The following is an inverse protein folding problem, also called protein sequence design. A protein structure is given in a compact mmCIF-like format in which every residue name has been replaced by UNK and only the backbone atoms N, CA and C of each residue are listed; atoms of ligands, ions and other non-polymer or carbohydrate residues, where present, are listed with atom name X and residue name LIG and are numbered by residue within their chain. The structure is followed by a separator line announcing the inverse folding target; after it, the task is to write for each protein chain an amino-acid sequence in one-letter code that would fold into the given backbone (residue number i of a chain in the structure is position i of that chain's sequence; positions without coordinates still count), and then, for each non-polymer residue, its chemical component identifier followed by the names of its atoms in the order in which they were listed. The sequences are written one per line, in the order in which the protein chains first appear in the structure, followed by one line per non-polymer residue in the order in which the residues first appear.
data_IF_024332759731
#
_entry.id   IF_024332759731
#
_cell.length_a   1.000
_cell.length_b   1.000
_cell.length_c   1.000
_cell.angle_alpha   90.00
_cell.angle_beta   90.00
_cell.angle_gamma   90.00
#
_symmetry.space_group_name_H-M   'P 1'
#
loop_
_entity.id
_entity.type
_entity.pdbx_description
1 polymer ?
#
# COMPACT_ATOMS: atom_id res chain seq x y z
N UNK A 1 -24.04 -58.70 -71.83
CA UNK A 1 -23.43 -57.02 -71.40
C UNK A 1 -21.95 -57.37 -70.51
N UNK A 2 -21.09 -57.01 -71.04
CA UNK A 2 -19.65 -56.68 -70.49
C UNK A 2 -18.86 -55.20 -71.05
N UNK A 3 -19.16 -54.63 -69.54
CA UNK A 3 -18.62 -53.07 -69.69
C UNK A 3 -17.13 -53.15 -69.22
N UNK A 4 -16.67 -52.48 -70.03
CA UNK A 4 -14.85 -51.75 -70.17
C UNK A 4 -14.97 -50.92 -68.40
N UNK A 5 -13.89 -51.09 -67.93
CA UNK A 5 -13.04 -49.89 -67.01
C UNK A 5 -11.91 -50.24 -67.63
N UNK A 6 -11.72 -48.74 -67.56
CA UNK A 6 -10.46 -48.16 -68.12
C UNK A 6 -9.35 -47.64 -66.56
N UNK A 7 -7.76 -48.30 -66.62
CA UNK A 7 -7.20 -48.46 -65.56
C UNK A 7 -6.69 -46.43 -65.40
N UNK A 8 -7.42 -45.77 -64.53
CA UNK A 8 -6.85 -44.22 -64.09
C UNK A 8 -5.61 -44.50 -63.03
N UNK A 9 -4.60 -44.19 -63.36
CA UNK A 9 -3.21 -43.76 -62.82
C UNK A 9 -3.62 -42.48 -62.06
N UNK A 10 -3.69 -43.18 -60.82
CA UNK A 10 -3.80 -41.42 -59.59
C UNK A 10 -2.44 -41.54 -59.24
N UNK A 11 -2.05 -40.03 -59.63
CA UNK A 11 -0.79 -39.75 -58.96
C UNK A 11 -1.14 -39.04 -57.43
N UNK A 12 -0.79 -40.12 -56.86
CA UNK A 12 -0.70 -39.72 -55.29
C UNK A 12 0.62 -38.80 -54.77
N UNK A 13 0.45 -37.44 -54.61
CA UNK A 13 1.34 -36.24 -53.90
C UNK A 13 1.42 -36.60 -52.24
N UNK A 14 2.23 -37.44 -51.84
CA UNK A 14 2.78 -36.96 -50.32
C UNK A 14 2.67 -35.72 -50.35
N UNK A 15 1.57 -35.01 -49.63
CA UNK A 15 1.64 -33.92 -49.02
C UNK A 15 2.47 -33.71 -47.14
N UNK A 16 3.26 -33.90 -47.15
CA UNK A 16 4.08 -33.88 -45.85
C UNK A 16 3.49 -32.66 -45.22
N UNK A 17 2.59 -32.91 -44.64
CA UNK A 17 2.56 -31.78 -43.10
C UNK A 17 3.60 -32.03 -42.43
N UNK A 18 4.02 -30.73 -42.83
CA UNK A 18 5.29 -30.35 -41.33
C UNK A 18 4.48 -29.47 -39.99
N UNK A 19 4.28 -30.07 -39.22
CA UNK A 19 3.87 -30.04 -38.39
C UNK A 19 4.72 -29.41 -37.04
N UNK A 20 4.43 -27.91 -37.38
CA UNK A 20 5.21 -26.61 -36.89
C UNK A 20 4.34 -26.52 -35.30
N UNK A 21 5.21 -27.01 -34.82
CA UNK A 21 5.46 -27.46 -33.33
C UNK A 21 5.98 -25.74 -32.62
N UNK A 22 4.91 -25.20 -32.05
CA UNK A 22 4.44 -23.90 -31.49
C UNK A 22 5.46 -23.95 -30.36
N UNK A 23 6.40 -23.73 -29.92
CA UNK A 23 7.15 -23.41 -28.22
C UNK A 23 6.26 -23.13 -27.61
N UNK A 24 6.09 -24.15 -27.07
CA UNK A 24 4.87 -23.57 -26.13
C UNK A 24 5.85 -22.78 -24.87
N UNK A 25 5.48 -21.24 -24.94
CA UNK A 25 5.68 -20.48 -24.16
C UNK A 25 5.07 -20.53 -22.55
N UNK A 26 5.89 -21.62 -21.81
CA UNK A 26 6.20 -21.54 -20.51
C UNK A 26 5.97 -19.65 -20.13
N UNK A 27 4.68 -19.81 -19.67
CA UNK A 27 4.59 -18.33 -18.86
C UNK A 27 5.25 -18.67 -17.86
N UNK A 28 6.24 -17.92 -16.95
CA UNK A 28 7.13 -18.05 -16.07
C UNK A 28 6.27 -17.19 -14.89
N UNK A 29 5.27 -17.99 -14.54
CA UNK A 29 4.44 -17.82 -13.25
C UNK A 29 5.49 -17.39 -12.29
N UNK A 30 5.44 -15.72 -12.09
CA UNK A 30 6.46 -15.69 -10.48
C UNK A 30 6.07 -16.54 -9.53
N UNK A 31 6.82 -17.43 -9.11
CA UNK A 31 7.12 -18.57 -8.10
C UNK A 31 6.87 -17.60 -6.70
N UNK A 32 7.07 -16.31 -6.75
CA UNK A 32 7.15 -15.69 -5.55
C UNK A 32 5.89 -14.41 -5.95
N UNK A 33 5.05 -14.32 -4.80
CA UNK A 33 4.29 -13.17 -4.88
C UNK A 33 4.67 -12.89 -2.95
N UNK A 34 4.76 -11.37 -3.08
CA UNK A 34 5.11 -10.34 -2.75
C UNK A 34 3.76 -9.90 -1.47
N UNK A 35 3.50 -10.16 -0.30
CA UNK A 35 2.71 -9.64 0.93
C UNK A 35 2.91 -8.38 1.47
N UNK A 36 2.54 -7.52 1.90
CA UNK A 36 3.19 -6.41 2.61
C UNK A 36 2.13 -7.34 4.22
N UNK A 37 3.36 -6.94 5.27
CA UNK A 37 2.87 -7.18 6.52
C UNK A 37 1.47 -6.95 7.25
N UNK A 38 1.40 -5.27 6.64
CA UNK A 38 0.32 -4.56 7.47
C UNK A 38 -1.27 -4.86 6.39
N UNK A 39 -0.99 -5.63 5.36
CA UNK A 39 -1.75 -6.43 4.81
C UNK A 39 -3.24 -7.61 5.74
N UNK A 40 -1.85 -8.25 5.94
CA UNK A 40 -2.28 -9.74 6.85
C UNK A 40 -2.06 -9.52 8.41
N UNK A 41 -1.80 -8.67 8.98
CA UNK A 41 -1.67 -8.22 10.29
C UNK A 41 -1.95 -6.79 11.01
N UNK A 42 -2.27 -7.13 12.25
CA UNK A 42 -2.79 -6.11 13.11
C UNK A 42 -4.27 -5.52 12.55
N UNK A 43 -4.85 -4.69 13.25
CA UNK A 43 -6.30 -4.10 13.15
C UNK A 43 -7.15 -3.71 12.23
N UNK A 44 -6.13 -3.61 10.98
CA UNK A 44 -6.67 -3.38 9.43
C UNK A 44 -5.98 -4.81 8.45
N UNK A 45 -5.77 -5.43 9.51
CA UNK A 45 -5.63 -7.36 8.52
C UNK A 45 -6.52 -7.60 7.70
N UNK A 46 -6.62 -7.93 6.25
CA UNK A 46 -7.31 -8.47 5.29
C UNK A 46 -7.12 -10.39 5.56
N UNK A 47 -8.15 -10.98 5.75
CA UNK A 47 -8.23 -12.62 5.83
C UNK A 47 -7.53 -12.70 4.04
N UNK A 48 -6.55 -12.97 4.08
CA UNK A 48 -5.35 -13.19 2.91
C UNK A 48 -6.11 -14.29 2.86
N UNK A 49 -6.51 -15.28 1.10
CA UNK A 49 -6.87 -16.53 0.60
C UNK A 49 -5.51 -16.75 -0.24
N UNK A 50 -4.92 -18.28 0.39
CA UNK A 50 -3.76 -19.31 0.08
C UNK A 50 -3.95 -20.07 -0.41
N UNK A 51 -4.27 -19.96 -2.01
CA UNK A 51 -4.31 -21.40 -3.02
C UNK A 51 -3.60 -22.65 -2.69
N UNK A 52 -3.54 -24.03 -2.61
CA UNK A 52 -2.74 -24.57 -2.45
C UNK A 52 -3.27 -26.16 -3.41
N UNK A 53 -2.46 -26.28 -4.18
CA UNK A 53 -2.77 -26.91 -5.39
C UNK A 53 -2.41 -28.94 -4.96
N UNK A 54 -3.26 -29.43 -5.80
CA UNK A 54 -2.71 -31.28 -5.81
C UNK A 54 -1.78 -31.23 -6.10
N UNK A 55 -0.38 -31.68 -5.37
CA UNK A 55 1.20 -32.22 -5.84
C UNK A 55 1.59 -31.11 -6.14
N UNK A 56 1.39 -29.77 -5.79
CA UNK A 56 2.35 -28.36 -5.57
C UNK A 56 2.20 -27.79 -4.60
N UNK A 57 3.51 -28.18 -3.13
CA UNK A 57 3.23 -27.46 -1.92
C UNK A 57 3.51 -25.73 -2.54
N UNK A 58 3.11 -24.89 -1.74
CA UNK A 58 3.13 -23.46 -1.01
C UNK A 58 3.86 -23.07 0.06
N UNK A 59 4.73 -22.65 0.05
CA UNK A 59 5.42 -21.59 1.32
C UNK A 59 4.70 -20.67 1.82
N UNK A 60 4.83 -19.76 2.81
CA UNK A 60 4.52 -18.67 3.43
C UNK A 60 5.72 -18.47 4.04
N UNK A 61 6.62 -17.22 3.65
CA UNK A 61 7.77 -16.69 4.28
C UNK A 61 7.93 -15.55 4.94
N UNK A 62 8.39 -15.63 6.21
CA UNK A 62 8.75 -14.19 7.01
C UNK A 62 10.01 -14.19 6.98
N UNK A 63 11.30 -14.74 6.60
CA UNK A 63 12.33 -14.47 6.23
C UNK A 63 13.03 -12.90 5.84
N UNK A 64 12.05 -11.90 5.11
CA UNK A 64 12.48 -10.87 4.78
C UNK A 64 12.15 -9.95 6.13
N UNK A 65 10.92 -10.38 6.72
CA UNK A 65 10.76 -9.38 7.89
C UNK A 65 11.32 -9.38 9.24
N UNK A 66 12.24 -10.88 8.84
CA UNK A 66 12.92 -11.42 10.22
C UNK A 66 12.21 -11.65 11.65
N UNK A 67 11.00 -11.95 10.99
CA UNK A 67 10.02 -12.49 12.05
C UNK A 67 10.49 -14.00 12.49
N UNK A 68 10.11 -14.51 13.67
CA UNK A 68 10.37 -15.95 14.27
C UNK A 68 9.11 -16.18 14.16
N UNK A 69 8.27 -17.13 13.63
CA UNK A 69 7.23 -18.18 13.95
C UNK A 69 7.45 -18.81 15.21
N UNK A 70 6.39 -18.62 16.03
CA UNK A 70 6.83 -19.40 17.54
C UNK A 70 5.41 -20.24 17.20
N UNK A 71 4.23 -20.00 17.26
CA UNK A 71 3.28 -20.96 16.64
C UNK A 71 2.22 -20.84 15.75
N UNK A 72 1.77 -21.82 15.52
CA UNK A 72 0.62 -21.96 14.05
C UNK A 72 -0.79 -22.63 14.81
N UNK A 73 -2.06 -22.01 14.68
CA UNK A 73 -2.70 -23.08 14.45
C UNK A 73 -3.69 -23.31 12.96
N UNK A 74 -3.66 -24.44 12.55
CA UNK A 74 -5.00 -24.99 11.49
C UNK A 74 -6.17 -25.63 11.81
N UNK A 75 -7.16 -25.02 11.63
CA UNK A 75 -8.52 -25.41 12.37
C UNK A 75 -9.46 -26.34 11.62
N UNK A 76 -8.54 -26.78 10.25
CA UNK A 76 -9.32 -27.78 9.52
C UNK A 76 -8.10 -28.82 8.51
N UNK A 77 -7.98 -29.28 9.42
CA UNK A 77 -6.43 -30.13 9.00
C UNK A 77 -7.06 -31.50 7.65
N UNK A 78 -8.40 -31.25 7.82
CA UNK A 78 -8.82 -32.47 6.94
C UNK A 78 -7.75 -32.68 5.37
N UNK A 79 -7.45 -31.34 4.86
CA UNK A 79 -7.07 -31.23 3.35
C UNK A 79 -5.97 -30.52 3.29
N UNK A 80 -5.16 -30.06 4.23
CA UNK A 80 -4.06 -29.35 4.04
C UNK A 80 -3.39 -29.95 5.06
N UNK A 81 -2.08 -30.17 5.26
CA UNK A 81 -0.55 -30.39 6.00
C UNK A 81 0.23 -29.26 5.88
N UNK A 82 0.69 -28.86 7.05
CA UNK A 82 2.15 -28.01 7.16
C UNK A 82 3.40 -28.43 7.76
N UNK A 83 4.21 -28.27 7.18
CA UNK A 83 5.89 -27.93 8.15
C UNK A 83 6.41 -26.76 8.28
N UNK A 84 7.40 -27.09 9.27
CA UNK A 84 8.43 -26.07 9.09
C UNK A 84 9.54 -25.69 8.89
N UNK A 85 10.90 -24.82 8.80
CA UNK A 85 11.90 -24.96 8.74
C UNK A 85 13.05 -25.30 9.65
N UNK A 86 11.86 -24.58 10.66
CA UNK A 86 12.72 -24.43 12.10
C UNK A 86 11.68 -25.54 13.07
N UNK A 87 11.84 -24.65 14.01
CA UNK A 87 10.96 -25.73 15.54
C UNK A 87 10.33 -24.45 16.04
N UNK A 88 8.85 -24.85 16.45
CA UNK A 88 7.42 -24.51 16.95
C UNK A 88 7.75 -24.29 18.42
N UNK A 89 7.52 -23.23 19.47
CA UNK A 89 7.18 -23.43 20.43
C UNK A 89 6.36 -24.04 20.83
N UNK A 90 6.22 -25.67 22.31
CA UNK A 90 5.47 -25.98 22.82
C UNK A 90 5.16 -27.39 22.01
N UNK A 91 5.63 -27.61 21.16
CA UNK A 91 5.87 -28.88 20.30
C UNK A 91 6.77 -29.97 20.77
N UNK A 92 7.34 -30.17 21.71
CA UNK A 92 8.17 -30.78 22.35
C UNK A 92 9.68 -31.04 21.98
N UNK A 93 10.04 -30.28 20.69
CA UNK A 93 11.53 -30.71 19.78
C UNK A 93 11.89 -29.84 19.79
N UNK A 94 11.74 -28.39 20.47
CA UNK A 94 12.94 -27.15 20.36
C UNK A 94 14.40 -27.56 21.52
N UNK A 95 15.32 -27.33 20.85
CA UNK A 95 16.59 -27.48 21.90
C UNK A 95 16.12 -25.75 22.23
N UNK A 96 17.21 -25.61 23.16
CA UNK A 96 17.34 -24.20 23.55
C UNK A 96 17.96 -23.08 22.69
N UNK A 97 19.00 -23.42 22.06
CA UNK A 97 19.64 -22.96 20.58
C UNK A 97 18.97 -23.17 19.36
N UNK A 98 17.45 -23.60 19.23
CA UNK A 98 17.10 -23.50 17.96
C UNK A 98 15.62 -23.67 17.94
N UNK A 99 15.23 -22.32 18.35
CA UNK A 99 13.78 -22.12 18.53
C UNK A 99 13.82 -20.74 17.63
N UNK A 100 12.83 -21.14 16.46
CA UNK A 100 11.87 -20.64 15.85
C UNK A 100 12.30 -21.28 13.69
N UNK A 101 11.14 -20.98 13.31
CA UNK A 101 10.59 -20.96 12.30
C UNK A 101 10.83 -19.93 11.27
N UNK A 102 11.23 -19.90 10.27
CA UNK A 102 11.07 -18.62 9.26
C UNK A 102 10.13 -18.79 8.02
N UNK A 103 9.76 -20.22 7.61
CA UNK A 103 9.03 -20.15 6.79
C UNK A 103 7.92 -21.44 6.74
N UNK A 104 6.92 -20.99 6.32
CA UNK A 104 5.63 -22.43 6.51
C UNK A 104 5.53 -23.29 5.34
N UNK A 105 5.35 -24.28 5.04
CA UNK A 105 5.03 -24.92 3.86
C UNK A 105 4.01 -25.85 3.92
N UNK A 106 3.11 -25.41 2.81
CA UNK A 106 1.98 -25.63 2.78
C UNK A 106 1.72 -26.89 1.90
N UNK A 107 0.73 -28.25 2.15
CA UNK A 107 0.83 -29.37 1.01
C UNK A 107 -0.94 -29.79 1.32
N UNK A 108 -1.47 -29.58 -0.02
CA UNK A 108 -2.55 -30.26 0.25
C UNK A 108 -2.68 -32.02 0.27
N UNK A 109 -3.62 -32.09 1.03
CA UNK A 109 -3.41 -34.10 1.00
C UNK A 109 -4.87 -33.88 0.72
N UNK A 110 -5.31 -35.71 0.25
CA UNK A 110 -6.74 -36.20 0.18
C UNK A 110 -7.12 -35.80 1.36
N UNK A 111 -8.56 -35.96 1.13
CA UNK A 111 -9.64 -35.95 2.63
C UNK A 111 -9.51 -36.56 3.56
N UNK A 112 -9.21 -36.60 4.85
CA UNK A 112 -9.21 -37.78 5.59
C UNK A 112 -10.51 -36.69 6.71
N UNK A 113 -11.74 -37.78 7.39
CA UNK A 113 -12.34 -37.40 8.36
C UNK A 113 -12.45 -37.80 9.10
N UNK A 114 -11.78 -36.53 10.09
CA UNK A 114 -11.46 -36.29 11.42
C UNK A 114 -13.09 -36.65 12.06
N UNK A 115 -13.35 -37.49 13.11
CA UNK A 115 -14.58 -37.24 13.93
C UNK A 115 -14.49 -36.52 14.74
N UNK A 116 -15.73 -35.82 15.31
CA UNK A 116 -15.74 -34.56 16.15
C UNK A 116 -15.31 -32.92 15.05
N UNK A 117 -14.61 -33.45 14.03
CA UNK A 117 -14.07 -31.84 13.59
C UNK A 117 -15.05 -31.39 13.08
N UNK A 118 -15.99 -30.54 12.73
CA UNK A 118 -16.78 -29.67 11.50
C UNK A 118 -15.86 -29.76 10.17
N UNK A 119 -16.58 -29.51 9.43
CA UNK A 119 -16.11 -29.46 8.34
C UNK A 119 -16.06 -28.01 7.20
N UNK A 120 -14.26 -27.43 7.00
CA UNK A 120 -14.92 -26.29 6.55
C UNK A 120 -14.43 -26.05 4.97
N UNK A 121 -16.05 -25.77 4.61
CA UNK A 121 -16.34 -25.97 3.28
C UNK A 121 -15.77 -24.76 2.47
N UNK A 122 -15.49 -23.68 3.03
CA UNK A 122 -14.69 -22.31 2.49
C UNK A 122 -13.64 -21.98 2.56
N UNK A 123 -13.11 -23.08 2.98
CA UNK A 123 -10.80 -23.48 3.41
C UNK A 123 -11.03 -23.60 4.81
N UNK A 124 -9.71 -23.43 5.43
CA UNK A 124 -9.76 -23.43 6.54
C UNK A 124 -8.29 -23.00 6.72
N UNK A 125 -9.05 -22.02 8.03
CA UNK A 125 -8.21 -20.56 8.61
C UNK A 125 -7.08 -21.74 9.37
N UNK A 126 -6.14 -20.72 8.95
CA UNK A 126 -4.81 -20.51 9.62
C UNK A 126 -4.04 -19.53 10.60
N UNK A 127 -4.13 -19.19 11.96
CA UNK A 127 -3.43 -18.27 12.77
C UNK A 127 -2.24 -18.76 13.05
N UNK A 128 -1.37 -17.70 12.38
CA UNK A 128 0.24 -17.42 12.94
C UNK A 128 0.68 -16.75 13.74
N UNK A 129 1.60 -16.87 14.56
CA UNK A 129 2.11 -15.87 15.59
C UNK A 129 3.74 -15.91 15.51
N UNK A 130 3.81 -15.00 14.80
CA UNK A 130 5.54 -14.26 14.94
C UNK A 130 6.15 -13.87 15.88
N UNK A 131 7.69 -13.85 16.00
CA UNK A 131 7.83 -12.81 16.73
C UNK A 131 9.21 -12.20 16.33
N UNK A 132 9.64 -10.65 16.26
CA UNK A 132 11.05 -10.16 16.47
C UNK A 132 11.19 -8.89 17.25
N UNK A 133 11.92 -9.48 18.01
CA UNK A 133 12.63 -8.82 19.41
C UNK A 133 11.35 -8.66 20.64
N UNK A 134 10.83 -7.75 20.82
CA UNK A 134 10.25 -8.13 21.85
C UNK A 134 8.55 -7.18 21.11
N UNK A 135 8.60 -7.50 19.92
CA UNK A 135 7.10 -7.23 19.08
C UNK A 135 6.52 -8.80 18.81
N UNK A 136 5.60 -8.53 19.31
CA UNK A 136 4.93 -9.99 18.98
C UNK A 136 3.46 -9.93 18.05
N UNK A 137 3.35 -10.41 17.08
CA UNK A 137 2.29 -10.25 16.06
C UNK A 137 1.45 -11.49 15.51
N UNK A 138 0.58 -10.90 15.29
CA UNK A 138 -0.85 -12.23 14.31
C UNK A 138 -1.03 -12.16 13.20
N UNK A 139 -0.85 -12.99 12.47
CA UNK A 139 -1.37 -12.95 11.03
C UNK A 139 -2.13 -14.25 10.73
N UNK A 140 -3.26 -13.64 9.82
CA UNK A 140 -4.56 -14.69 9.78
C UNK A 140 -4.38 -14.66 8.23
N UNK A 141 -5.00 -16.27 7.80
CA UNK A 141 -4.63 -16.83 6.49
C UNK A 141 -5.78 -17.67 6.26
N UNK A 142 -6.45 -17.68 5.28
CA UNK A 142 -7.39 -18.78 4.56
C UNK A 142 -6.68 -19.62 3.82
N UNK A 143 -6.95 -20.66 3.88
CA UNK A 143 -6.43 -22.33 3.28
C UNK A 143 -7.36 -22.35 2.32
N UNK A 144 -7.54 -22.09 0.85
CA UNK A 144 -8.19 -22.99 0.24
C UNK A 144 -7.51 -23.60 -0.97
N UNK A 145 -8.50 -24.89 -1.37
CA UNK A 145 -7.82 -25.40 -3.01
C UNK A 145 -7.72 -24.62 -4.01
N UNK A 146 -6.50 -24.94 -4.55
CA UNK A 146 -6.08 -24.37 -5.82
C UNK A 146 -6.68 -25.27 -6.61
N UNK A 147 -6.87 -24.91 -8.11
CA UNK A 147 -7.48 -25.94 -9.05
C UNK A 147 -6.74 -25.57 -10.38
N UNK A 148 -6.16 -26.28 -11.18
CA UNK A 148 -5.77 -25.81 -12.79
C UNK A 148 -4.19 -25.84 -12.21
N UNK A 149 -3.38 -24.66 -13.20
CA UNK A 149 -2.37 -24.80 -12.56
C UNK A 149 -1.83 -23.62 -11.47
N UNK A 150 -0.49 -23.63 -10.59
CA UNK A 150 -0.40 -23.39 -9.64
C UNK A 150 0.17 -21.75 -10.34
N UNK A 151 -0.24 -20.97 -9.56
CA UNK A 151 -0.15 -19.36 -10.09
C UNK A 151 1.03 -18.74 -9.05
N UNK A 152 1.65 -19.62 -8.17
CA UNK A 152 2.83 -19.09 -7.52
C UNK A 152 3.11 -20.34 -6.34
N UNK A 153 4.39 -20.61 -5.74
CA UNK A 153 5.04 -21.22 -4.90
C UNK A 153 4.90 -20.83 -3.58
N UNK A 154 5.07 -19.36 -3.42
CA UNK A 154 5.89 -18.77 -2.18
C UNK A 154 5.28 -17.61 -2.30
N UNK A 155 5.04 -17.49 -0.92
CA UNK A 155 4.25 -15.95 -0.87
C UNK A 155 4.93 -15.41 0.30
N UNK A 156 5.54 -14.50 -0.14
CA UNK A 156 6.75 -13.61 0.61
C UNK A 156 6.17 -12.22 1.14
N UNK A 157 6.10 -12.93 2.57
CA UNK A 157 5.37 -11.66 3.75
C UNK A 157 7.20 -10.51 3.75
N UNK A 158 6.97 -9.13 3.34
CA UNK A 158 7.91 -8.45 3.09
C UNK A 158 7.48 -7.38 4.43
N UNK A 159 8.32 -6.67 5.10
CA UNK A 159 7.82 -5.03 5.68
C UNK A 159 7.67 -4.55 5.24
N UNK A 160 6.19 -3.80 5.42
CA UNK A 160 5.84 -2.31 4.92
C UNK A 160 7.12 -1.83 4.39
N UNK A 161 7.34 -1.55 3.07
CA UNK A 161 8.07 -1.08 3.05
C UNK A 161 7.96 0.13 3.29
N UNK A 162 8.05 1.13 4.53
CA UNK A 162 8.19 2.51 5.44
C UNK A 162 7.90 3.20 4.05
N UNK A 163 6.45 3.84 3.53
CA UNK A 163 6.18 4.13 2.24
C UNK A 163 7.45 4.76 1.84
N UNK A 164 8.27 4.22 0.68
CA UNK A 164 9.24 4.83 0.84
C UNK A 164 8.54 5.89 0.22
N UNK A 165 7.95 6.73 0.47
CA UNK A 165 7.03 7.80 -0.54
C UNK A 165 7.23 7.13 -1.74
N UNK A 166 6.04 6.70 -2.19
CA UNK A 166 5.88 6.52 -3.57
C UNK A 166 5.70 7.91 -3.92
N UNK A 167 6.71 8.34 -4.43
CA UNK A 167 6.79 9.60 -4.72
C UNK A 167 6.10 9.75 -6.14
N UNK A 168 4.70 9.93 -5.83
CA UNK A 168 3.37 10.63 -5.84
C UNK A 168 4.22 11.64 -7.37
N UNK A 169 4.68 11.02 -8.15
CA UNK A 169 5.08 12.46 -8.50
C UNK A 169 3.85 13.45 -9.13
N UNK A 170 4.04 14.42 -7.98
CA UNK A 170 2.66 14.82 -8.29
C UNK A 170 2.11 15.09 -9.40
N UNK A 171 1.09 14.58 -9.78
CA UNK A 171 0.59 14.74 -11.05
C UNK A 171 0.22 16.42 -11.42
N UNK A 172 0.88 16.77 -12.21
CA UNK A 172 1.12 18.32 -12.40
C UNK A 172 0.11 18.73 -11.61
N UNK A 173 0.51 19.38 -10.28
CA UNK A 173 -0.93 20.56 -9.62
C UNK A 173 -0.99 21.55 -10.42
N UNK A 174 -1.55 21.57 -11.66
CA UNK A 174 -1.36 22.67 -12.10
C UNK A 174 -2.10 24.17 -11.06
N UNK A 175 -2.60 23.82 -9.82
CA UNK A 175 -2.75 24.95 -9.23
C UNK A 175 -1.43 25.44 -8.44
N UNK A 176 -0.22 24.20 -8.35
CA UNK A 176 0.77 24.57 -8.39
C UNK A 176 1.73 25.16 -8.99
N UNK A 177 1.95 25.28 -10.36
CA UNK A 177 2.29 26.25 -11.41
C UNK A 177 1.67 27.26 -11.48
N UNK A 178 0.23 27.09 -11.21
CA UNK A 178 -0.42 28.79 -11.56
C UNK A 178 0.10 29.22 -9.89
N UNK A 179 -0.10 29.15 -9.00
CA UNK A 179 0.00 29.87 -7.90
C UNK A 179 1.61 30.16 -7.97
N UNK A 180 3.09 29.57 -8.26
CA UNK A 180 3.94 30.29 -7.95
C UNK A 180 4.15 30.78 -8.54
N UNK A 181 3.68 30.92 -10.07
CA UNK A 181 3.40 32.46 -11.11
C UNK A 181 2.97 33.68 -10.55
N UNK A 182 1.39 33.97 -9.85
CA UNK A 182 1.23 34.43 -8.77
C UNK A 182 1.84 34.49 -7.60
N UNK A 183 2.50 33.76 -6.86
CA UNK A 183 3.32 34.72 -5.79
C UNK A 183 4.67 35.62 -6.27
N UNK A 184 5.38 34.81 -7.81
CA UNK A 184 6.32 35.38 -7.92
C UNK A 184 5.88 36.52 -8.91
N UNK A 185 4.73 37.00 -9.38
CA UNK A 185 4.45 37.87 -10.05
C UNK A 185 3.81 39.57 -9.08
N UNK A 186 3.27 38.63 -7.66
CA UNK A 186 3.10 39.39 -6.50
C UNK A 186 4.34 39.67 -6.12
N UNK A 187 5.22 39.20 -6.03
CA UNK A 187 6.82 39.71 -5.63
C UNK A 187 7.68 40.35 -6.51
N UNK A 188 7.82 40.59 -7.99
CA UNK A 188 7.55 41.30 -8.54
C UNK A 188 7.20 43.00 -8.45
N UNK A 189 5.87 43.12 -8.10
CA UNK A 189 5.12 44.07 -7.65
C UNK A 189 5.60 44.60 -6.11
N UNK A 190 6.22 44.07 -5.28
CA UNK A 190 6.72 44.12 -4.17
C UNK A 190 7.94 45.13 -4.51
N UNK A 191 8.87 44.24 -5.22
CA UNK A 191 9.99 45.07 -5.54
C UNK A 191 9.66 46.24 -6.11
N UNK A 192 8.66 46.23 -7.40
CA UNK A 192 8.67 47.81 -7.56
C UNK A 192 8.00 48.99 -7.10
N UNK A 193 7.22 48.26 -6.02
CA UNK A 193 6.98 49.15 -4.75
C UNK A 193 8.14 49.57 -3.77
N UNK A 194 8.90 49.17 -3.69
CA UNK A 194 10.17 49.29 -3.00
C UNK A 194 10.45 48.25 -1.42
N UNK A 195 8.99 47.73 -1.20
CA UNK A 195 8.22 46.99 -0.04
C UNK A 195 9.39 46.31 0.35
N UNK A 196 10.24 45.21 -0.56
CA UNK A 196 11.23 44.41 -0.84
C UNK A 196 12.47 44.62 -1.58
N UNK A 197 13.21 44.08 -1.00
CA UNK A 197 14.74 44.07 -1.90
C UNK A 197 15.20 42.56 -2.46
N UNK A 198 15.83 42.66 -3.21
CA UNK A 198 16.28 41.51 -4.32
C UNK A 198 17.53 40.76 -3.18
N UNK A 199 18.00 41.74 -2.46
CA UNK A 199 19.45 41.18 -1.87
C UNK A 199 18.91 40.12 -0.47
N UNK A 200 17.31 40.69 0.06
CA UNK A 200 17.04 40.58 1.71
C UNK A 200 16.88 39.00 1.75
N UNK A 201 17.07 38.77 2.93
CA UNK A 201 16.55 37.57 3.86
C UNK A 201 14.94 36.77 3.20
N UNK A 202 14.22 37.85 3.44
CA UNK A 202 12.71 37.62 3.08
C UNK A 202 13.02 37.22 1.34
N UNK A 203 13.68 38.07 0.39
CA UNK A 203 13.89 37.70 -0.88
C UNK A 203 14.31 36.16 -1.32
N UNK A 204 15.39 35.38 -0.53
CA UNK A 204 15.68 34.72 -0.47
C UNK A 204 14.22 33.50 -0.50
N UNK A 205 13.78 33.28 0.93
CA UNK A 205 13.15 32.76 1.20
C UNK A 205 11.90 33.24 0.79
N UNK A 206 11.37 33.89 0.04
CA UNK A 206 10.15 33.55 -1.24
C UNK A 206 10.32 33.06 -2.48
N UNK A 207 11.92 33.06 -2.81
CA UNK A 207 12.31 32.58 -3.75
C UNK A 207 12.31 30.50 -3.43
N UNK A 208 12.96 30.40 -2.49
CA UNK A 208 12.77 28.74 -2.24
C UNK A 208 11.16 28.77 -2.11
N UNK A 209 10.20 29.77 -1.37
CA UNK A 209 8.51 29.39 -1.39
C UNK A 209 8.18 29.16 -2.92
N UNK A 210 8.55 29.88 -3.86
CA UNK A 210 8.09 29.81 -5.74
C UNK A 210 8.59 28.42 -6.08
N UNK A 211 10.26 28.13 -5.23
CA UNK A 211 10.76 26.74 -6.60
C UNK A 211 9.74 25.75 -5.69
N UNK A 212 9.93 25.57 -4.18
CA UNK A 212 8.94 24.44 -3.43
C UNK A 212 7.52 24.31 -4.45
N UNK A 213 6.82 25.37 -4.20
CA UNK A 213 5.11 25.09 -4.86
C UNK A 213 5.46 24.96 -6.41
N UNK A 214 6.18 25.64 -7.32
CA UNK A 214 6.64 24.85 -8.51
C UNK A 214 7.08 23.65 -8.77
N UNK A 215 7.96 22.92 -7.64
CA UNK A 215 7.96 21.54 -8.03
C UNK A 215 7.23 20.37 -7.73
N UNK A 216 5.55 21.37 -6.67
CA UNK A 216 4.32 20.61 -6.62
C UNK A 216 4.23 20.42 -5.26
N UNK A 217 5.03 20.90 -4.40
CA UNK A 217 4.61 20.94 -2.90
C UNK A 217 3.07 21.48 -2.83
N UNK A 218 2.47 21.35 -1.94
CA UNK A 218 1.36 21.80 -1.50
C UNK A 218 1.83 23.00 -0.78
N UNK A 219 0.97 24.59 -1.14
CA UNK A 219 1.45 25.50 -0.60
C UNK A 219 1.71 25.77 0.85
N UNK A 220 0.78 25.26 1.37
CA UNK A 220 0.89 25.47 3.12
C UNK A 220 2.53 25.26 3.55
N UNK A 221 2.88 23.86 3.00
CA UNK A 221 3.85 23.16 3.38
C UNK A 221 5.14 24.06 2.93
N UNK A 222 4.76 24.21 1.52
CA UNK A 222 5.75 25.32 1.13
C UNK A 222 6.41 26.49 2.11
N UNK A 223 5.28 27.22 2.23
CA UNK A 223 5.06 28.69 2.88
C UNK A 223 6.03 28.16 4.25
N UNK A 224 5.45 27.21 4.82
CA UNK A 224 6.37 26.66 6.45
C UNK A 224 7.86 26.45 6.29
N UNK A 225 8.13 25.42 5.33
CA UNK A 225 9.90 25.50 4.80
C UNK A 225 9.95 26.39 4.49
N UNK A 226 9.89 27.44 3.91
CA UNK A 226 10.30 28.74 3.40
C UNK A 226 10.51 29.42 4.53
N UNK A 227 9.52 29.30 5.71
CA UNK A 227 9.13 30.30 7.24
C UNK A 227 9.07 31.58 6.54
N UNK A 228 7.97 31.47 5.91
CA UNK A 228 6.93 32.47 5.33
C UNK A 228 5.70 31.71 5.68
N UNK A 229 4.94 33.84 5.87
CA UNK A 229 3.35 32.92 6.56
C UNK A 229 2.37 32.81 5.12
N UNK A 230 1.73 32.49 5.95
CA UNK A 230 0.40 32.02 4.76
C UNK A 230 -0.68 34.09 4.50
N UNK A 231 -0.37 34.56 5.55
CA UNK A 231 -1.13 35.47 5.29
C UNK A 231 -0.07 36.92 4.20
N UNK A 232 1.21 36.34 4.67
CA UNK A 232 1.98 36.85 2.84
C UNK A 232 1.51 36.29 2.13
N UNK A 233 1.67 35.19 1.96
CA UNK A 233 1.63 34.45 0.59
C UNK A 233 0.52 34.87 -0.02
N UNK A 234 -1.06 35.22 0.61
CA UNK A 234 -2.12 35.57 0.45
C UNK A 234 -2.11 36.59 -0.06
N UNK A 235 -1.55 37.54 0.23
CA UNK A 235 -0.88 39.01 0.31
C UNK A 235 -0.44 38.73 -1.16
N UNK A 236 0.62 38.14 -1.35
CA UNK A 236 1.76 38.21 -2.59
C UNK A 236 0.96 37.47 -3.87
N UNK A 237 -0.42 36.48 -3.79
CA UNK A 237 -0.72 36.17 -4.96
C UNK A 237 -2.16 36.67 -4.89
N UNK A 238 -2.32 37.71 -4.49
CA UNK A 238 -3.12 38.71 -4.50
C UNK A 238 -3.09 39.82 -5.29
N UNK A 239 -1.50 40.46 -5.02
CA UNK A 239 -0.86 41.25 -6.00
C UNK A 239 -0.28 40.71 -7.07
N UNK A 240 -0.44 39.52 -7.24
CA UNK A 240 -0.35 38.63 -8.72
C UNK A 240 -1.44 38.66 -9.65
N UNK A 241 -2.23 39.18 -9.04
CA UNK A 241 -4.09 38.68 -9.40
C UNK A 241 -4.30 37.85 -9.62
N UNK A 242 -4.24 36.76 -8.52
CA UNK A 242 -4.97 35.54 -8.18
C UNK A 242 -6.12 36.00 -7.40
N UNK A 243 -7.82 36.34 -8.13
CA UNK A 243 -8.77 36.50 -7.18
C UNK A 243 -8.79 35.51 -5.92
N UNK A 244 -9.17 36.22 -4.93
CA UNK A 244 -9.47 35.85 -3.47
C UNK A 244 -9.76 34.29 -3.14
N UNK A 245 -10.16 33.38 -3.01
CA UNK A 245 -10.65 32.29 -2.36
C UNK A 245 -11.88 32.77 -1.21
N UNK A 246 -12.63 32.62 -1.37
CA UNK A 246 -13.39 33.27 -0.85
C UNK A 246 -14.05 32.03 0.15
N UNK A 247 -13.42 31.97 1.38
CA UNK A 247 -13.74 30.72 2.65
C UNK A 247 -15.68 30.98 2.35
N UNK A 248 -16.23 29.94 2.77
CA UNK A 248 -17.51 29.56 2.79
C UNK A 248 -17.23 30.34 4.29
N UNK A 249 -18.81 30.95 4.53
CA UNK A 249 -19.02 31.89 5.83
C UNK A 249 -19.04 30.66 6.76
N UNK A 250 -17.88 31.70 7.73
CA UNK A 250 -18.06 31.15 9.48
C UNK A 250 -19.12 31.38 9.75
N UNK A 251 -20.07 29.54 10.30
CA UNK A 251 -20.97 29.77 10.75
C UNK A 251 -21.16 30.92 12.37
N UNK A 252 -22.10 31.53 12.11
CA UNK A 252 -22.30 32.39 13.18
C UNK A 252 -23.46 31.88 13.87
N UNK A 253 -23.49 30.57 14.38
CA UNK A 253 -24.37 30.73 15.62
C UNK A 253 -23.85 31.31 16.86
N UNK A 254 -24.16 32.46 16.73
CA UNK A 254 -24.40 33.00 18.52
C UNK A 254 -25.49 34.02 18.44
N UNK A 255 -26.59 34.55 18.55
CA UNK A 255 -27.44 35.66 18.28
C UNK A 255 -26.70 36.86 19.45
N UNK A 256 -27.06 38.23 18.60
CA UNK A 256 -26.18 39.32 19.31
C UNK A 256 -27.59 40.00 20.55
N UNK A 257 -26.72 40.37 21.34
CA UNK A 257 -27.55 41.15 22.68
C UNK A 257 -28.35 41.90 22.50
N UNK A 258 -29.30 41.95 23.79
CA UNK A 258 -30.16 42.94 23.97
C UNK A 258 -29.48 43.90 25.17
N UNK A 259 -29.54 44.98 25.25
CA UNK A 259 -29.35 45.68 26.26
C UNK A 259 -30.04 46.73 27.45
N UNK A 260 -29.53 47.03 27.98
CA UNK A 260 -29.97 47.62 29.68
C UNK A 260 -30.44 46.76 30.43
N UNK A 261 -29.78 47.16 31.76
CA UNK A 261 -30.23 47.95 32.85
C UNK A 261 -28.88 47.93 33.95
N UNK A 262 -28.59 49.06 34.39
CA UNK A 262 -28.39 49.64 35.60
C UNK A 262 -27.50 48.53 36.59
N UNK A 263 -26.25 49.47 37.42
CA UNK A 263 -26.09 49.32 38.38
C UNK A 263 -24.75 47.94 38.94
N UNK A 264 -23.45 48.82 39.21
CA UNK A 264 -22.69 48.80 40.62
C UNK A 264 -21.81 47.39 40.28
N UNK A 265 -20.52 47.13 40.84
CA UNK A 265 -19.61 48.26 41.61
C UNK A 265 -18.49 47.45 41.51
N UNK A 266 -16.72 48.29 42.01
CA UNK A 266 -15.51 47.82 42.37
C UNK A 266 -14.54 47.12 41.59
N UNK A 267 -13.71 48.07 41.25
CA UNK A 267 -12.74 48.70 41.12
C UNK A 267 -12.21 47.27 41.37
N UNK A 268 -10.05 47.13 40.80
CA UNK A 268 -9.50 46.77 40.45
C UNK A 268 -8.48 45.68 39.82
N UNK A 269 -7.44 45.54 39.48
CA UNK A 269 -6.67 46.67 39.85
C UNK A 269 -5.49 45.95 37.84
N UNK A 270 -4.67 46.79 38.34
CA UNK A 270 -3.78 46.92 37.21
C UNK A 270 -2.50 46.58 37.60
N UNK A 271 -1.58 45.68 37.01
CA UNK A 271 0.34 46.25 36.86
C UNK A 271 0.43 45.07 36.02
N UNK A 272 0.78 45.26 34.82
CA UNK A 272 2.39 45.71 34.42
C UNK A 272 3.73 44.71 34.95
N UNK A 273 3.93 44.23 34.31
CA UNK A 273 5.72 44.00 33.93
C UNK A 273 5.71 43.34 33.02
#
# INVERSE_FOLDING_TARGET
MKSKYIVCFGLIIPCAIAQLATPNQAVLANTVRQIAASQVSGETAQLLSVKVWPGHGVSISFLSTREIIKKIWLDDPSRFVFDVDGCLEGLGRCSENNTGAGLIHIRQIEKVKIPGLPESPYGAHMTVITESGSQRKTYHFRIVLGNGTPEYSELKIINDTAVKEEIVRPKVDYAARSDSKYISKGMQVAVSKQWITTDSKLWKRLNQLVELRSSGEELVVAASTAGVSMQLVEKLMSLGGKARLELPPARRDNPPTTPTTAETDFISNQNFK
#
